data_IF_904543260948
#
_entry.id   IF_904543260948
#
_cell.length_a   1.000
_cell.length_b   1.000
_cell.length_c   1.000
_cell.angle_alpha   90.00
_cell.angle_beta   90.00
_cell.angle_gamma   90.00
#
_symmetry.space_group_name_H-M   'P 1'
#
loop_
_entity.id
_entity.type
_entity.pdbx_description
1 polymer ?
#
# COMPACT_ATOMS: atom_id res chain seq x y z
N UNK A 1 -1.00 5.29 0.56
CA UNK A 1 -1.59 5.55 -0.70
C UNK A 1 -2.88 6.21 0.00
N UNK A 2 -2.81 7.94 -0.23
CA UNK A 2 -3.25 8.88 0.57
C UNK A 2 -4.67 9.41 -0.49
N UNK A 3 -5.63 8.67 0.65
CA UNK A 3 -7.23 8.61 -0.23
C UNK A 3 -8.53 10.06 -0.17
N UNK A 4 -7.79 10.95 0.35
CA UNK A 4 -7.86 12.30 1.17
C UNK A 4 -8.63 12.58 1.97
N UNK A 5 -9.91 13.90 1.80
CA UNK A 5 -10.22 14.01 3.01
C UNK A 5 -11.12 12.84 3.35
N UNK A 6 -11.57 12.48 4.47
CA UNK A 6 -12.20 11.70 5.53
C UNK A 6 -13.54 11.24 4.77
N UNK A 7 -13.46 10.24 4.78
CA UNK A 7 -14.99 9.33 3.50
C UNK A 7 -14.92 7.62 3.54
N UNK A 8 -15.31 7.48 4.44
CA UNK A 8 -15.51 5.87 4.56
C UNK A 8 -15.77 5.56 3.48
N UNK A 9 -16.71 5.62 2.19
CA UNK A 9 -16.95 5.30 1.22
C UNK A 9 -15.99 4.69 -0.14
N UNK A 10 -15.18 6.04 0.21
CA UNK A 10 -13.84 6.48 -0.98
C UNK A 10 -12.86 5.36 -0.31
N UNK A 11 -12.95 5.44 1.18
CA UNK A 11 -11.94 4.56 1.50
C UNK A 11 -11.70 3.01 1.22
N UNK A 12 -13.36 2.80 1.49
CA UNK A 12 -13.80 1.49 0.87
C UNK A 12 -13.29 1.01 -0.50
N UNK A 13 -13.78 2.40 -1.23
CA UNK A 13 -13.54 2.21 -2.68
C UNK A 13 -12.16 1.54 -3.06
N UNK A 14 -11.14 2.33 -2.69
CA UNK A 14 -9.77 2.22 -2.24
C UNK A 14 -9.02 0.57 -2.32
N UNK A 15 -9.95 0.83 -0.48
CA UNK A 15 -9.71 -0.84 -0.20
C UNK A 15 -10.20 -1.93 -0.80
N UNK A 16 -11.06 -2.25 -1.39
CA UNK A 16 -11.78 -3.18 -2.48
C UNK A 16 -10.82 -3.27 -3.83
N UNK A 17 -10.25 -2.01 -4.32
CA UNK A 17 -9.84 -1.61 -5.79
C UNK A 17 -8.23 -2.45 -5.23
N UNK A 18 -7.88 -1.77 -4.14
CA UNK A 18 -6.58 -2.33 -3.49
C UNK A 18 -6.36 -4.03 -3.37
N UNK A 19 -7.27 -4.80 -2.65
CA UNK A 19 -7.33 -6.03 -2.36
C UNK A 19 -7.36 -6.73 -4.00
N UNK A 20 -8.18 -6.03 -5.00
CA UNK A 20 -8.53 -7.13 -6.04
C UNK A 20 -7.26 -6.92 -7.04
N UNK A 21 -6.53 -5.38 -6.82
CA UNK A 21 -5.52 -5.46 -7.70
C UNK A 21 -4.30 -5.82 -7.51
N UNK A 22 -3.80 -6.07 -5.94
CA UNK A 22 -2.66 -7.01 -5.85
C UNK A 22 -2.96 -8.24 -5.69
N UNK A 23 -4.36 -8.83 -5.96
CA UNK A 23 -4.51 -10.10 -6.05
C UNK A 23 -4.54 -10.96 -4.95
N UNK A 24 -5.05 -10.59 -3.69
CA UNK A 24 -5.05 -10.74 -2.31
C UNK A 24 -5.75 -11.97 -2.09
N UNK A 25 -5.35 -13.13 -1.31
CA UNK A 25 -6.22 -13.90 -1.11
C UNK A 25 -6.41 -13.81 0.66
N UNK A 26 -7.49 -14.44 0.71
CA UNK A 26 -8.51 -14.04 2.35
C UNK A 26 -8.45 -12.95 3.00
N UNK A 27 -8.84 -12.92 3.71
CA UNK A 27 -8.82 -11.74 4.47
C UNK A 27 -9.12 -11.72 5.66
N UNK A 28 -8.37 -11.61 6.82
CA UNK A 28 -7.68 -12.10 7.97
C UNK A 28 -7.67 -10.52 9.52
N UNK A 29 -8.03 -10.98 10.64
CA UNK A 29 -8.35 -10.35 11.11
C UNK A 29 -7.09 -10.20 12.36
N UNK A 30 -7.02 -11.83 12.77
CA UNK A 30 -5.97 -11.93 13.52
C UNK A 30 -4.45 -12.24 12.98
N UNK A 31 -3.66 -11.28 13.79
CA UNK A 31 -2.22 -11.78 13.33
C UNK A 31 -1.54 -12.88 13.97
N UNK A 32 -1.74 -13.07 15.27
CA UNK A 32 -1.61 -14.31 15.92
C UNK A 32 -1.83 -15.46 15.98
N UNK A 33 -2.64 -15.63 14.43
CA UNK A 33 -3.29 -16.65 13.80
C UNK A 33 -3.08 -17.44 12.85
N UNK A 34 -2.33 -18.63 12.65
CA UNK A 34 -2.72 -18.91 10.98
C UNK A 34 -3.65 -18.71 10.49
N UNK A 35 -3.78 -18.54 8.72
CA UNK A 35 -4.95 -18.31 8.22
C UNK A 35 -6.20 -19.59 8.60
N UNK A 36 -5.38 -20.90 8.47
CA UNK A 36 -6.64 -21.79 8.74
C UNK A 36 -7.36 -21.80 10.39
N UNK A 37 -6.58 -21.15 10.96
CA UNK A 37 -6.92 -21.64 12.62
C UNK A 37 -8.14 -20.48 12.91
N UNK A 38 -8.80 -19.67 11.94
CA UNK A 38 -9.65 -18.51 12.29
C UNK A 38 -10.52 -18.29 11.00
N UNK A 39 -11.10 -17.69 11.23
CA UNK A 39 -12.56 -17.23 10.08
C UNK A 39 -12.06 -16.20 9.64
N UNK A 40 -11.80 -15.92 8.04
CA UNK A 40 -11.78 -15.03 7.45
C UNK A 40 -13.14 -13.80 7.76
N UNK A 41 -12.84 -12.81 7.55
CA UNK A 41 -13.25 -11.55 7.73
C UNK A 41 -13.71 -10.48 6.49
N UNK A 42 -14.96 -9.82 6.72
CA UNK A 42 -15.01 -9.18 5.67
C UNK A 42 -13.91 -8.17 4.98
N UNK A 43 -13.59 -8.01 3.87
CA UNK A 43 -12.62 -7.39 3.34
C UNK A 43 -13.39 -5.83 3.43
N UNK A 44 -13.39 -4.73 4.56
CA UNK A 44 -14.49 -3.75 4.37
C UNK A 44 -13.67 -2.55 5.60
N UNK A 45 -13.84 -1.70 5.30
CA UNK A 45 -13.41 -0.34 6.26
C UNK A 45 -14.01 -0.74 7.61
N UNK A 46 -15.38 -1.23 7.80
CA UNK A 46 -15.63 -1.57 9.19
C UNK A 46 -15.10 -2.28 9.94
N UNK A 47 -14.26 -3.56 9.19
CA UNK A 47 -13.68 -4.66 9.78
C UNK A 47 -11.84 -3.93 9.47
N UNK A 48 -11.62 -3.13 9.41
CA UNK A 48 -9.92 -2.17 9.34
C UNK A 48 -10.38 -1.37 10.45
N UNK A 49 -11.47 -0.99 11.16
CA UNK A 49 -11.72 -0.17 12.33
C UNK A 49 -12.04 -1.39 13.45
N UNK A 50 -12.51 -2.38 13.23
CA UNK A 50 -12.19 -3.70 14.18
C UNK A 50 -11.39 -4.34 14.72
N UNK A 51 -10.24 -4.94 14.00
CA UNK A 51 -8.99 -5.03 13.92
C UNK A 51 -8.06 -4.25 13.84
N UNK A 52 -7.87 -3.41 13.04
CA UNK A 52 -7.29 -2.27 13.49
C UNK A 52 -6.17 -2.40 11.80
N UNK A 53 -6.51 -3.30 11.28
CA UNK A 53 -5.56 -3.91 10.26
C UNK A 53 -5.93 -5.05 9.63
N UNK A 54 -6.00 -5.37 8.28
CA UNK A 54 -6.33 -6.80 7.88
C UNK A 54 -5.51 -7.76 7.10
N UNK A 55 -5.66 -8.90 7.25
CA UNK A 55 -3.96 -9.62 6.36
C UNK A 55 -4.67 -10.38 5.22
N UNK A 56 -3.59 -10.79 4.59
CA UNK A 56 -4.24 -11.83 3.20
C UNK A 56 -2.97 -12.26 2.70
N UNK A 57 -2.77 -13.11 2.01
CA UNK A 57 -1.84 -13.68 0.67
C UNK A 57 -1.63 -13.01 -0.33
N UNK A 58 -0.63 -12.53 -0.84
CA UNK A 58 0.02 -12.36 -2.55
C UNK A 58 0.96 -13.27 -2.80
N UNK A 59 1.10 -13.08 -4.24
CA UNK A 59 2.05 -13.84 -5.01
C UNK A 59 3.56 -12.49 -5.34
N UNK A 60 4.27 -12.82 -4.91
CA UNK A 60 5.20 -11.59 -5.24
C UNK A 60 5.63 -12.11 -6.87
N UNK A 61 6.44 -11.47 -7.62
CA UNK A 61 7.60 -11.25 -8.61
C UNK A 61 7.80 -12.46 -9.05
N UNK A 62 8.40 -12.95 -7.84
CA UNK A 62 9.62 -14.14 -7.79
C UNK A 62 8.44 -15.47 -7.90
N UNK A 63 7.19 -15.37 -7.61
CA UNK A 63 6.25 -16.18 -7.63
C UNK A 63 5.89 -16.43 -6.66
N UNK A 64 7.06 -16.44 -5.26
CA UNK A 64 6.51 -17.70 -3.80
C UNK A 64 5.21 -16.29 -3.29
N UNK A 65 4.40 -17.30 -2.68
CA UNK A 65 3.35 -16.78 -1.66
C UNK A 65 4.15 -15.91 -0.26
N UNK A 66 3.39 -14.91 0.31
CA UNK A 66 3.50 -14.47 1.39
C UNK A 66 2.47 -13.81 1.95
N UNK A 67 2.47 -13.37 3.57
CA UNK A 67 1.21 -12.81 4.00
C UNK A 67 1.58 -11.35 3.43
N UNK A 68 0.55 -10.33 3.14
CA UNK A 68 0.64 -9.43 3.16
C UNK A 68 -0.70 -8.34 4.36
N UNK A 69 -0.33 -7.22 4.60
CA UNK A 69 -1.46 -6.68 5.34
C UNK A 69 -1.99 -5.24 4.81
N UNK A 70 -2.73 -4.82 5.59
CA UNK A 70 -3.62 -3.35 5.14
C UNK A 70 -3.62 -2.82 6.18
N UNK A 71 -3.19 -1.29 6.65
CA UNK A 71 -4.24 -0.56 7.68
C UNK A 71 -4.63 0.70 7.18
N UNK A 72 -5.66 1.46 7.84
CA UNK A 72 -6.17 2.35 7.62
C UNK A 72 -5.05 3.28 8.22
N UNK A 73 -5.00 4.69 7.80
CA UNK A 73 -4.70 5.92 9.08
C UNK A 73 -5.31 7.19 8.88
N UNK A 74 -5.87 7.18 9.97
CA UNK A 74 -7.05 8.56 9.81
C UNK A 74 -6.33 8.98 11.32
N UNK A 75 -5.66 10.97 10.53
CA UNK A 75 -5.44 11.75 11.32
C UNK A 75 -6.71 12.71 11.48
N UNK A 76 -6.80 13.26 12.89
CA UNK A 76 -7.71 14.49 13.41
C UNK A 76 -7.43 15.88 12.22
N UNK A 77 -5.95 15.54 12.12
CA UNK A 77 -5.59 16.86 11.83
C UNK A 77 -5.85 16.97 9.61
N UNK A 78 -6.01 17.80 9.34
CA UNK A 78 -5.95 17.90 7.64
C UNK A 78 -5.58 17.16 6.89
N UNK A 79 -4.67 16.10 7.38
CA UNK A 79 -3.33 15.20 6.36
C UNK A 79 -4.36 14.07 5.54
N UNK A 80 -5.66 14.14 6.05
CA UNK A 80 -6.76 12.95 5.45
C UNK A 80 -6.43 11.46 5.79
N UNK A 81 -7.25 10.93 5.13
CA UNK A 81 -7.60 9.36 4.91
C UNK A 81 -6.23 8.43 4.10
N UNK A 82 -5.43 7.88 4.62
CA UNK A 82 -4.11 7.20 4.09
C UNK A 82 -4.26 5.39 4.45
N UNK A 83 -4.28 4.60 3.08
CA UNK A 83 -4.24 3.55 2.93
C UNK A 83 -2.84 2.67 2.84
N UNK A 84 -2.54 1.99 3.79
CA UNK A 84 -1.65 1.80 3.99
C UNK A 84 -1.38 0.03 3.06
N UNK A 85 -0.55 -0.70 1.97
CA UNK A 85 -0.56 -1.46 2.07
C UNK A 85 1.19 -1.95 1.81
N UNK A 86 1.36 -3.24 2.84
CA UNK A 86 2.39 -3.94 3.08
C UNK A 86 2.78 -5.07 2.64
N UNK A 87 4.46 -6.07 3.00
CA UNK A 87 4.31 -7.05 3.27
C UNK A 87 5.46 -6.96 4.79
N UNK A 88 5.23 -7.97 5.35
CA UNK A 88 6.19 -8.00 6.89
C UNK A 88 7.07 -8.33 6.14
N UNK A 89 8.80 -7.52 6.92
CA UNK A 89 9.75 -8.13 6.74
C UNK A 89 9.61 -9.62 6.90
N UNK A 90 9.67 -9.72 7.45
CA UNK A 90 9.71 -11.41 8.43
C UNK A 90 9.16 -12.51 6.95
N UNK A 91 8.36 -11.76 6.51
CA UNK A 91 7.53 -12.78 5.15
C UNK A 91 8.21 -12.56 4.25
N UNK A 92 9.43 -11.34 3.67
CA UNK A 92 10.25 -11.14 2.59
C UNK A 92 11.25 -12.08 2.71
N UNK A 93 11.95 -12.10 4.37
CA UNK A 93 12.99 -12.87 4.85
C UNK A 93 12.65 -14.21 4.69
N UNK A 94 11.70 -15.16 4.83
CA UNK A 94 11.68 -16.16 4.77
C UNK A 94 11.07 -16.35 3.16
N UNK A 95 10.82 -15.71 2.23
CA UNK A 95 11.04 -15.95 0.93
C UNK A 95 12.39 -15.58 0.44
N UNK A 96 13.44 -15.61 1.00
CA UNK A 96 14.40 -15.23 0.99
C UNK A 96 14.75 -13.89 -0.30
N UNK A 97 14.42 -13.15 0.07
CA UNK A 97 14.15 -11.80 -0.55
C UNK A 97 15.31 -10.88 -0.37
N UNK A 98 16.27 -10.17 -1.14
CA UNK A 98 17.12 -9.67 -0.23
C UNK A 98 16.23 -7.95 -0.91
N UNK A 99 16.00 -7.24 0.30
CA UNK A 99 14.95 -5.95 -0.15
C UNK A 99 15.96 -5.11 1.08
N UNK A 100 16.87 -5.39 1.13
CA UNK A 100 17.76 -3.78 1.73
C UNK A 100 19.20 -3.83 1.32
N UNK A 101 19.56 -2.77 0.30
CA UNK A 101 20.99 -2.73 -0.02
C UNK A 101 21.70 -1.50 0.82
N UNK A 102 20.89 -1.53 2.14
CA UNK A 102 22.01 -0.28 2.71
C UNK A 102 21.02 1.37 2.30
N UNK A 103 20.28 1.55 1.84
CA UNK A 103 19.69 2.52 1.59
C UNK A 103 18.38 3.17 2.53
N UNK A 104 18.22 3.92 3.43
CA UNK A 104 17.05 4.59 4.34
C UNK A 104 15.69 3.77 3.71
N UNK A 105 15.42 3.92 2.31
CA UNK A 105 13.77 3.87 1.74
C UNK A 105 13.65 2.48 0.76
N UNK A 106 14.68 2.62 0.15
CA UNK A 106 14.54 1.56 -1.18
C UNK A 106 14.68 0.60 -0.75
N UNK A 107 13.70 -0.53 -1.44
CA UNK A 107 13.84 -1.68 -1.13
C UNK A 107 14.61 -2.91 -1.93
N UNK A 108 13.64 -2.46 -2.79
CA UNK A 108 14.40 -3.42 -4.52
C UNK A 108 13.51 -2.81 -5.92
N UNK A 109 14.05 -2.53 -6.68
CA UNK A 109 13.95 -2.60 -8.18
C UNK A 109 11.98 -3.09 -8.38
N UNK A 110 12.67 -4.80 -8.44
CA UNK A 110 11.30 -5.54 -8.66
C UNK A 110 9.93 -5.45 -7.54
N UNK A 111 10.31 -5.03 -6.16
CA UNK A 111 9.20 -4.49 -5.11
C UNK A 111 8.51 -3.55 -5.36
N UNK A 112 9.33 -2.64 -5.67
CA UNK A 112 8.71 -1.09 -6.15
C UNK A 112 8.33 -1.33 -7.39
N UNK A 113 8.61 -1.57 -8.35
CA UNK A 113 7.92 -1.64 -9.63
C UNK A 113 6.53 -2.96 -9.28
N UNK A 114 6.50 -3.52 -8.68
CA UNK A 114 5.56 -4.43 -8.50
C UNK A 114 4.26 -3.64 -7.81
N UNK A 115 4.74 -2.79 -6.62
CA UNK A 115 4.18 -1.68 -5.61
C UNK A 115 3.53 -1.00 -6.71
N UNK A 116 4.05 -0.28 -7.94
CA UNK A 116 3.66 0.72 -8.85
C UNK A 116 2.69 0.44 -9.66
N UNK A 117 2.84 -1.01 -10.18
CA UNK A 117 1.79 -1.94 -11.23
C UNK A 117 0.43 -1.99 -10.10
N UNK A 118 0.70 -2.41 -9.05
CA UNK A 118 -0.85 -2.77 -7.84
C UNK A 118 -1.14 -1.18 -7.86
N UNK A 119 -0.56 0.17 -7.58
CA UNK A 119 -1.53 1.61 -7.38
C UNK A 119 -1.95 2.00 -8.98
N UNK A 120 -1.18 1.55 -9.88
CA UNK A 120 -1.56 2.17 -11.48
C UNK A 120 -3.03 0.88 -11.70
N UNK A 121 -2.93 -0.05 -11.19
CA UNK A 121 -3.93 -0.90 -11.21
C UNK A 121 -5.37 -0.47 -10.25
N UNK A 122 -5.49 0.11 -8.91
CA UNK A 122 -6.16 0.91 -7.65
C UNK A 122 -6.59 2.16 -8.31
N UNK A 123 -5.65 2.99 -9.19
CA UNK A 123 -5.95 3.99 -9.53
C UNK A 123 -6.89 4.34 -10.72
N UNK A 124 -7.06 3.29 -11.82
CA UNK A 124 -8.31 2.82 -12.89
C UNK A 124 -9.10 2.64 -12.15
N UNK A 125 -9.46 1.93 -10.81
CA UNK A 125 -10.94 1.37 -10.33
C UNK A 125 -11.43 2.32 -9.14
N UNK A 126 -10.81 3.27 -8.59
CA UNK A 126 -10.81 4.07 -7.47
C UNK A 126 -9.67 5.45 -7.02
N UNK A 127 -10.29 6.47 -7.82
CA UNK A 127 -8.84 7.36 -7.46
C UNK A 127 -8.24 8.27 -5.90
N UNK A 128 -7.21 8.23 -6.03
CA UNK A 128 -6.61 8.09 -4.51
C UNK A 128 -5.74 10.07 -4.89
N UNK A 129 -5.36 10.66 -3.99
CA UNK A 129 -4.80 12.09 -4.20
C UNK A 129 -3.09 11.47 -4.38
N UNK A 130 -2.35 10.45 -3.73
CA UNK A 130 -0.83 10.34 -3.89
C UNK A 130 -0.50 9.19 -3.06
N UNK A 131 0.07 8.30 -3.94
CA UNK A 131 0.96 6.82 -3.52
C UNK A 131 2.23 7.01 -3.45
N UNK A 132 2.43 6.12 -2.36
CA UNK A 132 4.25 6.57 -1.80
C UNK A 132 4.66 4.85 -1.72
N UNK A 133 5.99 4.75 -2.27
CA UNK A 133 6.49 3.69 -1.93
C UNK A 133 7.94 3.45 -1.38
N UNK A 134 8.12 2.69 -0.51
CA UNK A 134 9.36 2.80 0.09
C UNK A 134 8.88 2.02 1.98
N UNK A 135 9.92 2.25 2.58
CA UNK A 135 9.96 1.86 3.99
C UNK A 135 9.53 2.91 4.59
N UNK A 136 8.18 2.71 5.66
CA UNK A 136 7.55 3.54 6.26
C UNK A 136 7.61 4.59 5.77
N UNK A 137 7.16 5.09 4.17
CA UNK A 137 6.70 6.41 3.79
C UNK A 137 5.77 7.07 4.32
N UNK A 138 4.35 6.63 4.82
CA UNK A 138 2.87 6.97 4.92
C UNK A 138 3.45 8.43 5.78
N UNK A 139 3.08 9.58 5.15
CA UNK A 139 3.04 11.04 5.58
C UNK A 139 4.70 11.51 5.80
N UNK A 140 5.44 10.92 4.94
CA UNK A 140 6.65 11.42 4.96
C UNK A 140 6.65 12.87 3.85
N UNK A 141 5.21 12.74 3.47
CA UNK A 141 4.83 14.15 2.13
C UNK A 141 3.30 13.42 1.94
N UNK A 142 2.65 14.62 1.27
CA UNK A 142 1.17 14.61 0.72
C UNK A 142 0.98 15.10 -0.41
N UNK A 143 -0.05 14.93 -1.15
CA UNK A 143 -0.67 15.51 -2.19
C UNK A 143 -0.23 16.76 -2.33
N UNK A 144 -0.53 17.92 -1.26
CA UNK A 144 -0.70 19.18 -1.32
C UNK A 144 0.42 19.46 -1.35
N UNK A 145 1.65 19.11 -0.49
CA UNK A 145 2.83 19.57 -0.93
C UNK A 145 3.89 19.21 -1.94
N UNK A 146 3.08 18.18 -2.79
CA UNK A 146 3.89 18.00 -4.34
C UNK A 146 3.49 18.95 -5.14
N UNK A 147 1.79 19.42 -4.78
CA UNK A 147 1.26 20.02 -6.05
C UNK A 147 1.34 19.67 -7.31
N UNK A 148 0.92 18.36 -7.44
CA UNK A 148 0.95 17.46 -8.83
C UNK A 148 2.47 17.51 -9.35
N UNK A 149 3.71 17.71 -8.63
CA UNK A 149 5.34 17.85 -8.94
C UNK A 149 5.91 16.48 -8.40
N UNK A 150 6.28 15.71 -9.49
CA UNK A 150 7.17 15.21 -9.08
C UNK A 150 8.65 15.71 -8.41
N UNK A 151 9.40 15.31 -6.93
CA UNK A 151 10.85 15.48 -6.93
C UNK A 151 11.56 15.26 -8.00
N UNK A 152 12.69 16.34 -8.06
CA UNK A 152 14.26 15.94 -9.09
C UNK A 152 14.78 14.42 -8.30
N UNK A 153 14.84 14.68 -6.82
CA UNK A 153 15.58 13.84 -6.21
C UNK A 153 14.51 13.17 -5.32
N UNK A 154 14.75 11.70 -4.94
CA UNK A 154 13.74 11.07 -4.54
C UNK A 154 14.15 9.93 -3.91
N UNK A 155 14.38 9.98 -2.80
CA UNK A 155 14.56 8.95 -1.59
C UNK A 155 13.60 7.55 -1.38
N UNK A 156 12.29 7.85 -2.04
CA UNK A 156 11.04 6.72 -2.08
C UNK A 156 10.54 7.00 -3.65
N UNK A 157 9.45 5.80 -3.53
CA UNK A 157 8.73 6.25 -4.83
C UNK A 157 7.50 6.43 -4.97
N UNK A 158 7.04 7.16 -5.69
CA UNK A 158 6.14 8.06 -6.29
C UNK A 158 4.82 7.55 -7.13
N UNK A 159 3.56 7.59 -7.20
CA UNK A 159 2.92 7.13 -7.91
C UNK A 159 1.85 8.75 -7.45
N UNK A 160 1.70 9.63 -8.58
CA UNK A 160 1.23 10.75 -9.03
C UNK A 160 -0.13 11.25 -9.66
N UNK A 161 -1.00 11.35 -9.48
CA UNK A 161 -2.20 11.47 -10.59
C UNK A 161 -1.82 12.81 -11.30
N UNK A 162 -1.99 12.94 -12.63
CA UNK A 162 -2.19 14.02 -13.63
C UNK A 162 -3.34 13.34 -14.26
N UNK A 163 -4.71 14.35 -14.23
CA UNK A 163 -5.95 13.74 -14.28
C UNK A 163 -6.44 12.30 -14.36
N UNK A 164 -6.36 11.86 -15.83
CA UNK A 164 -6.38 10.40 -15.87
C UNK A 164 -5.22 9.69 -15.51
N UNK A 165 -4.41 10.16 -15.64
CA UNK A 165 -2.91 9.10 -15.56
C UNK A 165 -2.54 9.16 -14.54
N UNK A 166 -2.12 7.91 -14.13
CA UNK A 166 -0.85 7.87 -13.18
C UNK A 166 0.48 8.16 -13.22
N UNK A 167 1.20 8.44 -13.07
CA UNK A 167 2.75 8.91 -12.88
C UNK A 167 3.57 7.86 -11.95
N UNK A 168 4.07 6.89 -12.62
CA UNK A 168 4.94 6.90 -11.61
C UNK A 168 6.70 6.79 -11.79
N UNK A 169 7.00 7.64 -10.56
CA UNK A 169 8.09 8.29 -10.17
C UNK A 169 9.23 7.41 -9.42
N UNK A 170 9.98 6.10 -9.79
CA UNK A 170 11.12 5.65 -9.06
C UNK A 170 11.91 6.61 -8.18
N UNK A 171 12.39 5.73 -7.24
CA UNK A 171 13.39 6.32 -6.56
C UNK A 171 14.72 6.57 -7.22
N UNK A 172 15.80 7.32 -7.03
CA UNK A 172 16.80 7.61 -8.06
C UNK A 172 17.97 8.04 -6.85
N UNK A 173 17.56 8.08 -5.67
CA UNK A 173 18.96 9.01 -4.94
C UNK A 173 18.89 8.17 -3.26
#
# INVERSE_FOLDING_TARGET
MEVGARDDARLQAVLSALWSAADVHGCFGQKDREPEEQEPVPCTVGSLDEFGRLYGQVRLPTGQRVVCGCVAIRSDEDSGDWLDFFVPLGALDHAGLNYWEGRPYFRSDMLDDWLAAIGARVFRNARFSLGVIGFEVSGCTDASTLAGKLPQSRGIGYLLPQGDVLCYGAANS
#
